data_IF_599581993320
#
_entry.id   IF_599581993320
#
_cell.length_a   1.000
_cell.length_b   1.000
_cell.length_c   1.000
_cell.angle_alpha   90.00
_cell.angle_beta   90.00
_cell.angle_gamma   90.00
#
_symmetry.space_group_name_H-M   'P 1'
#
loop_
_entity.id
_entity.type
_entity.pdbx_description
1 polymer ?
#
# COMPACT_ATOMS: atom_id res chain seq x y z
N UNK A 1 -4.31 -5.13 -19.11
CA UNK A 1 -3.81 -4.21 -18.80
C UNK A 1 -4.46 -3.66 -17.05
N UNK A 2 -4.24 -3.48 -15.95
CA UNK A 2 -5.02 -3.64 -15.17
C UNK A 2 -5.36 -1.64 -14.74
N UNK A 3 -4.49 -1.20 -15.49
CA UNK A 3 -4.61 0.29 -15.87
C UNK A 3 -5.76 0.90 -16.41
N UNK A 4 -5.81 0.54 -17.44
CA UNK A 4 -7.29 0.23 -18.31
C UNK A 4 -8.34 -0.05 -17.73
N UNK A 5 -8.33 -1.19 -17.18
CA UNK A 5 -9.61 -1.21 -15.90
C UNK A 5 -9.81 -0.10 -15.03
N UNK A 6 -9.41 0.44 -14.63
CA UNK A 6 -9.10 1.48 -13.26
C UNK A 6 -9.37 2.82 -14.39
N UNK A 7 -9.58 2.95 -15.29
CA UNK A 7 -10.22 4.03 -16.03
C UNK A 7 -11.68 3.51 -17.00
N UNK A 8 -11.63 2.40 -17.44
CA UNK A 8 -12.76 2.35 -18.10
C UNK A 8 -13.75 2.19 -17.30
N UNK A 9 -13.10 1.15 -16.05
CA UNK A 9 -14.12 0.84 -15.20
C UNK A 9 -15.23 2.13 -13.93
N UNK A 10 -14.75 3.25 -13.75
CA UNK A 10 -15.33 4.64 -13.36
C UNK A 10 -15.86 5.24 -14.44
N UNK A 11 -15.31 5.47 -15.49
CA UNK A 11 -15.85 6.08 -16.38
C UNK A 11 -16.83 5.28 -17.14
N UNK A 12 -16.95 3.69 -17.21
CA UNK A 12 -18.30 3.14 -17.82
C UNK A 12 -19.76 3.22 -16.61
N UNK A 13 -19.38 3.32 -15.75
CA UNK A 13 -20.11 3.45 -14.24
C UNK A 13 -20.97 4.76 -14.08
N UNK A 14 -19.83 5.69 -14.40
CA UNK A 14 -20.61 6.77 -14.55
C UNK A 14 -21.38 7.17 -16.00
N UNK A 15 -20.81 6.39 -17.10
CA UNK A 15 -22.04 7.10 -18.19
C UNK A 15 -22.99 6.16 -17.93
N UNK A 16 -23.08 5.11 -17.05
CA UNK A 16 -24.48 3.96 -16.92
C UNK A 16 -25.27 5.15 -15.78
N UNK A 17 -24.76 5.34 -14.98
CA UNK A 17 -25.41 6.62 -14.00
C UNK A 17 -26.13 7.55 -15.19
N UNK A 18 -25.33 8.55 -15.48
CA UNK A 18 -26.04 9.74 -16.40
C UNK A 18 -26.87 9.31 -17.44
N UNK A 19 -26.66 8.12 -18.25
CA UNK A 19 -27.94 7.29 -19.11
C UNK A 19 -29.34 6.91 -18.14
N UNK A 20 -28.77 6.38 -17.20
CA UNK A 20 -30.08 5.32 -15.79
C UNK A 20 -30.98 6.99 -16.06
N UNK A 21 -30.25 7.95 -15.14
CA UNK A 21 -31.07 9.08 -14.83
C UNK A 21 -31.86 10.08 -15.71
N UNK A 22 -31.43 10.02 -17.14
CA UNK A 22 -31.89 10.71 -18.30
C UNK A 22 -33.04 9.51 -18.60
N UNK A 23 -33.60 8.43 -18.39
CA UNK A 23 -34.34 7.26 -18.39
C UNK A 23 -35.28 7.04 -17.09
N UNK A 24 -35.38 6.91 -15.85
CA UNK A 24 -35.86 6.38 -15.32
C UNK A 24 -37.01 6.86 -14.96
N UNK A 25 -37.28 8.32 -15.10
CA UNK A 25 -38.77 8.56 -14.85
C UNK A 25 -39.63 8.04 -16.64
N UNK A 26 -39.24 7.47 -17.51
CA UNK A 26 -39.40 7.36 -18.86
C UNK A 26 -40.03 5.30 -19.08
N UNK A 27 -39.81 4.81 -18.04
CA UNK A 27 -39.70 3.58 -17.66
C UNK A 27 -41.04 3.22 -17.42
N UNK A 28 -41.66 2.18 -17.65
CA UNK A 28 -43.12 1.82 -17.14
C UNK A 28 -42.39 1.20 -16.22
N UNK A 29 -43.48 0.54 -15.18
CA UNK A 29 -43.36 -0.34 -13.81
C UNK A 29 -43.23 -1.83 -14.55
N UNK A 30 -42.32 -2.41 -14.19
CA UNK A 30 -42.00 -3.74 -14.69
C UNK A 30 -41.38 -4.47 -16.03
N UNK A 31 -40.95 -3.20 -16.31
CA UNK A 31 -39.74 -2.94 -17.29
C UNK A 31 -38.32 -2.58 -17.35
N UNK A 32 -38.11 -2.05 -15.80
CA UNK A 32 -37.20 -1.58 -15.18
C UNK A 32 -35.56 -2.15 -15.01
N UNK A 33 -35.65 -3.96 -14.87
CA UNK A 33 -34.87 -4.66 -14.79
C UNK A 33 -34.31 -4.73 -15.97
N UNK A 34 -35.33 -5.28 -17.30
CA UNK A 34 -35.10 -5.10 -18.29
C UNK A 34 -34.28 -4.24 -19.02
N UNK A 35 -34.58 -2.94 -18.87
CA UNK A 35 -33.97 -1.52 -19.51
C UNK A 35 -32.85 -1.74 -18.79
N UNK A 36 -32.35 -1.74 -17.27
CA UNK A 36 -30.97 -1.50 -16.76
C UNK A 36 -29.87 -2.84 -17.23
N UNK A 37 -30.73 -3.77 -17.58
CA UNK A 37 -29.41 -4.75 -18.36
C UNK A 37 -29.32 -4.57 -19.39
N UNK A 38 -30.23 -4.14 -20.72
CA UNK A 38 -30.04 -3.55 -21.65
C UNK A 38 -28.93 -2.63 -22.42
N UNK A 39 -29.37 -1.42 -21.19
CA UNK A 39 -28.42 -0.57 -20.51
C UNK A 39 -26.69 -0.78 -20.46
N UNK A 40 -27.04 -1.43 -19.17
CA UNK A 40 -25.58 -1.84 -18.86
C UNK A 40 -24.94 -3.06 -19.86
N UNK A 41 -25.53 -3.48 -20.69
CA UNK A 41 -24.68 -4.44 -21.58
C UNK A 41 -24.43 -3.79 -22.75
N UNK A 42 -25.25 -2.68 -23.66
CA UNK A 42 -25.08 -2.07 -24.82
C UNK A 42 -23.97 -0.88 -24.61
N UNK A 43 -24.11 -0.52 -23.23
CA UNK A 43 -23.16 0.85 -22.54
C UNK A 43 -21.65 0.17 -22.57
N UNK A 44 -21.73 -0.76 -21.79
CA UNK A 44 -20.49 -2.28 -21.31
C UNK A 44 -19.96 -2.66 -22.54
N UNK A 45 -20.92 -2.79 -23.39
CA UNK A 45 -20.42 -3.05 -24.82
C UNK A 45 -19.68 -1.71 -25.76
N UNK A 46 -20.14 -0.81 -25.88
CA UNK A 46 -19.44 -0.13 -26.50
C UNK A 46 -18.38 0.56 -25.43
N UNK A 47 -18.65 0.58 -24.65
CA UNK A 47 -17.12 0.64 -23.89
C UNK A 47 -15.72 0.41 -23.91
N UNK A 48 -16.31 -1.48 -24.57
CA UNK A 48 -15.46 -2.34 -24.12
C UNK A 48 -14.77 -1.94 -26.10
N UNK A 49 -15.39 -1.63 -26.73
CA UNK A 49 -14.46 -0.84 -27.85
C UNK A 49 -13.86 0.22 -27.77
N UNK A 50 -14.30 0.91 -26.75
CA UNK A 50 -13.37 2.19 -26.66
C UNK A 50 -12.31 1.74 -26.03
N UNK A 51 -12.45 1.08 -24.90
CA UNK A 51 -11.66 0.44 -24.50
C UNK A 51 -10.55 -0.41 -25.08
N UNK A 52 -10.55 -0.84 -25.90
CA UNK A 52 -9.67 -1.46 -27.35
C UNK A 52 -9.28 -0.01 -28.18
N UNK A 53 -10.09 0.56 -28.59
CA UNK A 53 -9.36 1.77 -30.20
C UNK A 53 -9.00 2.75 -29.30
N UNK A 54 -9.16 3.42 -27.97
CA UNK A 54 -9.28 4.65 -27.58
C UNK A 54 -7.78 4.64 -26.13
N UNK A 55 -8.49 3.94 -25.17
CA UNK A 55 -7.99 3.29 -23.83
C UNK A 55 -6.20 2.52 -23.98
N UNK A 56 -6.42 1.56 -25.02
CA UNK A 56 -5.68 0.49 -25.14
C UNK A 56 -4.20 1.56 -25.57
N UNK A 57 -4.37 2.10 -26.48
CA UNK A 57 -3.31 2.94 -27.29
C UNK A 57 -2.86 3.61 -26.41
N UNK A 58 -3.72 4.08 -25.47
CA UNK A 58 -2.99 5.52 -24.82
C UNK A 58 -2.27 4.62 -23.05
N UNK A 59 -3.02 3.47 -22.88
CA UNK A 59 -1.98 2.65 -21.65
C UNK A 59 -0.77 2.40 -22.56
N UNK A 60 -0.62 1.81 -23.68
CA UNK A 60 0.17 1.59 -24.16
C UNK A 60 1.56 2.18 -24.10
N UNK A 61 0.84 3.61 -24.61
CA UNK A 61 2.10 4.46 -24.83
C UNK A 61 2.53 5.60 -23.48
N UNK A 62 1.72 5.27 -22.30
CA UNK A 62 1.78 5.25 -20.91
C UNK A 62 2.98 4.46 -19.87
N UNK A 63 2.52 3.01 -20.77
CA UNK A 63 3.74 2.07 -20.04
C UNK A 63 4.75 1.90 -20.97
N UNK A 64 5.08 2.17 -22.41
CA UNK A 64 6.27 2.45 -23.04
C UNK A 64 7.14 3.48 -22.50
N UNK A 65 6.36 5.06 -22.21
CA UNK A 65 7.40 5.93 -21.62
C UNK A 65 7.70 5.52 -20.19
N UNK A 66 6.96 5.17 -19.34
CA UNK A 66 7.13 4.51 -18.09
C UNK A 66 8.48 3.79 -18.13
N UNK A 67 8.64 2.63 -19.02
CA UNK A 67 9.68 1.90 -19.19
C UNK A 67 10.82 2.26 -19.81
N UNK A 68 10.64 2.92 -21.18
CA UNK A 68 11.91 3.90 -21.16
C UNK A 68 12.64 4.73 -20.03
N UNK A 69 11.60 5.29 -19.02
CA UNK A 69 11.94 6.12 -17.73
C UNK A 69 13.01 5.23 -17.01
N UNK A 70 11.98 3.94 -16.70
CA UNK A 70 12.78 2.77 -15.86
C UNK A 70 14.23 2.37 -16.53
N UNK A 71 14.20 2.34 -17.80
CA UNK A 71 15.42 2.04 -18.62
C UNK A 71 16.61 2.87 -18.19
N UNK A 72 16.25 4.28 -18.63
CA UNK A 72 17.11 5.52 -18.26
C UNK A 72 17.57 5.66 -16.80
N UNK A 73 16.88 4.77 -15.63
CA UNK A 73 17.26 5.03 -14.71
C UNK A 73 17.94 3.84 -14.31
N UNK A 74 17.99 2.75 -15.01
CA UNK A 74 18.77 1.25 -14.85
C UNK A 74 20.16 1.49 -15.45
N UNK A 75 20.22 2.73 -16.52
CA UNK A 75 21.36 2.66 -17.33
C UNK A 75 22.29 3.49 -16.84
N UNK A 76 21.78 4.62 -16.21
CA UNK A 76 22.64 5.40 -15.28
C UNK A 76 22.66 5.19 -13.82
N UNK A 77 22.44 3.96 -13.14
CA UNK A 77 22.09 3.57 -11.58
C UNK A 77 21.13 4.54 -11.03
N UNK A 78 20.33 5.24 -11.28
CA UNK A 78 19.83 6.34 -10.93
C UNK A 78 18.35 5.49 -10.02
N UNK A 79 18.00 4.32 -10.18
CA UNK A 79 16.81 3.97 -9.82
C UNK A 79 16.50 3.86 -8.42
N UNK A 80 17.36 4.18 -7.22
CA UNK A 80 17.29 4.53 -6.14
C UNK A 80 16.48 5.61 -5.85
N UNK A 81 16.52 6.86 -6.69
CA UNK A 81 16.00 8.38 -6.81
C UNK A 81 14.12 7.96 -7.47
N UNK A 82 13.97 6.49 -7.65
CA UNK A 82 12.45 6.08 -7.65
C UNK A 82 11.78 6.16 -6.76
N UNK A 83 12.26 6.10 -5.50
CA UNK A 83 11.90 6.30 -4.12
C UNK A 83 11.59 7.60 -3.66
N UNK A 84 11.87 8.67 -4.55
CA UNK A 84 11.69 9.89 -3.77
C UNK A 84 10.36 9.84 -4.30
N UNK A 85 9.95 9.29 -5.55
CA UNK A 85 8.55 8.89 -6.23
C UNK A 85 7.50 8.19 -5.57
N UNK A 86 8.10 7.27 -5.69
CA UNK A 86 7.43 5.76 -4.99
C UNK A 86 6.84 5.75 -3.97
N UNK A 87 7.54 6.15 -2.63
CA UNK A 87 7.07 6.32 -1.01
C UNK A 87 6.28 6.90 -0.70
N UNK A 88 5.83 8.47 -1.43
CA UNK A 88 5.06 9.06 -1.50
C UNK A 88 3.75 8.94 -1.61
N UNK A 89 3.52 8.51 -3.00
CA UNK A 89 2.52 7.90 -4.03
C UNK A 89 2.02 6.56 -3.09
N UNK A 90 3.17 5.73 -3.16
CA UNK A 90 2.43 4.16 -1.74
C UNK A 90 2.06 5.00 -0.73
N UNK A 91 2.17 6.11 -0.08
CA UNK A 91 1.58 5.84 1.37
C UNK A 91 0.42 6.82 1.04
N UNK A 92 0.04 7.54 -0.39
CA UNK A 92 -0.97 8.34 -0.77
C UNK A 92 -1.88 7.34 -0.97
N UNK A 93 -1.90 6.01 -1.33
CA UNK A 93 -2.77 4.75 -1.55
C UNK A 93 -2.83 4.74 -2.90
N UNK A 94 -1.75 5.34 -3.70
CA UNK A 94 -1.79 5.04 -5.07
C UNK A 94 -0.70 3.88 -5.58
N UNK A 95 -0.71 2.77 -4.41
CA UNK A 95 0.37 1.88 -4.86
C UNK A 95 -0.20 0.88 -5.81
N UNK A 96 -1.42 0.42 -5.84
CA UNK A 96 -1.84 -0.29 -6.97
C UNK A 96 -1.69 -0.04 -8.28
N UNK A 97 -1.82 1.51 -8.33
CA UNK A 97 -1.51 2.31 -10.01
C UNK A 97 -0.13 2.19 -10.33
N UNK A 98 0.96 2.46 -9.21
CA UNK A 98 2.19 2.05 -9.83
C UNK A 98 2.42 0.40 -9.82
N UNK A 99 2.43 -0.25 -8.71
CA UNK A 99 2.45 -1.79 -9.33
C UNK A 99 1.72 -2.23 -9.94
N UNK A 100 0.54 -2.26 -10.01
CA UNK A 100 -0.50 -3.09 -11.07
C UNK A 100 -0.68 -2.52 -12.57
N UNK A 101 -0.79 -1.16 -12.30
CA UNK A 101 -1.15 -0.22 -13.12
C UNK A 101 0.61 0.13 -14.36
N UNK A 102 1.86 -0.08 -13.81
CA UNK A 102 2.96 0.24 -14.14
C UNK A 102 4.37 -0.43 -14.26
N UNK A 103 4.77 -1.17 -12.60
CA UNK A 103 6.24 -1.60 -12.66
C UNK A 103 5.80 -3.19 -12.95
N UNK A 104 4.79 -3.84 -12.26
CA UNK A 104 4.47 -5.44 -12.53
C UNK A 104 4.59 -5.81 -13.73
N UNK A 105 3.30 -5.02 -14.86
CA UNK A 105 3.44 -5.29 -16.04
C UNK A 105 5.39 -5.56 -17.01
N UNK A 106 5.94 -4.53 -17.18
CA UNK A 106 7.64 -3.78 -17.19
C UNK A 106 8.66 -5.28 -16.66
N UNK A 107 8.06 -5.51 -15.55
CA UNK A 107 8.74 -6.43 -14.01
C UNK A 107 8.47 -7.74 -14.54
N UNK A 108 7.24 -8.34 -15.37
CA UNK A 108 6.46 -9.46 -16.08
C UNK A 108 7.29 -9.84 -17.48
N UNK A 109 7.54 -8.26 -18.08
CA UNK A 109 8.24 -9.08 -19.82
C UNK A 109 9.84 -8.44 -19.22
N UNK A 110 10.50 -8.04 -18.31
CA UNK A 110 11.83 -8.02 -18.07
C UNK A 110 12.14 -9.33 -17.74
N UNK A 111 11.70 -10.55 -16.52
CA UNK A 111 11.18 -11.50 -16.00
C UNK A 111 11.46 -12.53 -17.01
N UNK A 112 10.68 -12.11 -17.74
CA UNK A 112 10.01 -13.42 -19.24
C UNK A 112 11.83 -13.35 -19.76
N UNK A 113 12.54 -12.69 -20.18
CA UNK A 113 13.72 -12.75 -20.92
C UNK A 113 15.00 -12.74 -20.18
N UNK A 114 15.16 -12.66 -19.06
CA UNK A 114 16.00 -12.44 -17.83
C UNK A 114 15.73 -13.23 -16.79
N UNK A 115 14.90 -13.90 -16.35
CA UNK A 115 14.69 -14.55 -15.82
C UNK A 115 14.10 -14.40 -14.43
N UNK A 116 14.35 -13.16 -13.98
CA UNK A 116 13.52 -12.19 -12.78
C UNK A 116 14.08 -10.55 -13.11
N UNK A 117 13.60 -9.65 -11.99
CA UNK A 117 13.70 -7.98 -12.33
C UNK A 117 13.07 -7.42 -10.90
N UNK A 118 14.23 -7.17 -10.85
CA UNK A 118 14.05 -5.82 -9.95
C UNK A 118 12.99 -5.01 -9.35
N UNK A 119 12.06 -4.15 -10.34
CA UNK A 119 10.98 -4.16 -10.60
C UNK A 119 10.09 -4.11 -9.87
N UNK A 120 9.84 -5.83 -9.52
CA UNK A 120 8.99 -6.37 -8.47
C UNK A 120 9.25 -5.69 -7.02
N UNK A 121 10.36 -5.05 -7.02
CA UNK A 121 11.08 -5.11 -5.36
C UNK A 121 11.36 -4.06 -5.33
N UNK A 122 10.48 -2.72 -5.98
CA UNK A 122 11.07 -1.12 -5.69
C UNK A 122 9.87 -0.55 -4.89
N UNK A 123 8.43 -1.20 -4.74
CA UNK A 123 7.48 -0.51 -4.53
C UNK A 123 7.13 -1.88 -3.04
N UNK A 124 6.75 -3.11 -3.50
CA UNK A 124 6.89 -4.15 -2.41
C UNK A 124 8.13 -4.21 -1.34
N UNK A 125 8.94 -4.00 -1.72
CA UNK A 125 10.23 -3.94 -0.54
C UNK A 125 9.12 -3.78 1.11
N UNK A 126 9.66 -4.61 1.92
CA UNK A 126 9.34 -4.97 3.28
C UNK A 126 9.93 -3.40 3.99
N UNK A 127 11.18 -3.78 3.96
CA UNK A 127 11.92 -2.93 5.03
C UNK A 127 11.48 -1.55 4.85
N UNK A 128 11.61 -0.85 4.61
CA UNK A 128 11.25 0.43 4.78
C UNK A 128 10.20 0.66 5.87
N UNK A 129 9.05 0.30 5.48
CA UNK A 129 8.02 0.06 6.43
C UNK A 129 8.22 -0.65 7.85
N UNK A 130 9.13 -2.01 8.19
CA UNK A 130 9.35 -2.50 8.95
C UNK A 130 10.13 -1.33 9.96
N UNK A 131 11.29 -1.04 9.42
CA UNK A 131 12.17 0.27 10.29
C UNK A 131 11.18 1.21 10.60
N UNK A 132 10.25 1.32 9.92
CA UNK A 132 9.19 2.73 10.37
C UNK A 132 8.82 2.12 11.53
N UNK A 133 8.15 1.06 11.86
CA UNK A 133 7.13 0.55 12.95
C UNK A 133 7.98 0.17 13.70
N UNK A 134 9.61 0.06 13.91
CA UNK A 134 10.37 -0.16 14.90
C UNK A 134 10.85 1.11 15.60
N UNK A 135 10.92 1.70 14.31
CA UNK A 135 10.97 2.96 15.53
C UNK A 135 9.87 3.29 15.98
N UNK A 136 8.57 3.72 15.65
CA UNK A 136 7.77 4.06 16.20
C UNK A 136 7.39 2.76 17.68
N UNK A 137 7.41 1.79 17.38
CA UNK A 137 7.96 1.07 18.63
C UNK A 137 8.68 1.57 20.17
N UNK A 138 10.16 1.96 19.77
CA UNK A 138 11.12 2.21 20.43
C UNK A 138 10.69 3.85 20.98
N UNK A 139 10.72 4.79 19.78
CA UNK A 139 10.45 6.19 19.85
C UNK A 139 9.29 6.82 19.53
N UNK A 140 8.36 5.98 19.18
CA UNK A 140 6.62 6.99 18.55
C UNK A 140 6.17 6.96 20.72
N UNK A 141 5.04 7.96 20.05
CA UNK A 141 4.24 8.33 21.04
C UNK A 141 3.71 7.51 22.31
N UNK A 142 3.69 7.24 23.40
CA UNK A 142 3.50 5.96 24.28
C UNK A 142 2.03 5.43 23.79
N UNK A 143 0.88 6.64 23.11
CA UNK A 143 -0.27 5.65 23.11
C UNK A 143 -0.63 4.94 21.95
N UNK A 144 0.44 4.69 20.73
CA UNK A 144 0.49 4.55 19.49
C UNK A 144 1.34 3.12 19.66
N UNK A 145 1.93 3.16 21.25
CA UNK A 145 3.34 1.77 20.85
C UNK A 145 2.42 0.14 20.74
N UNK A 146 1.06 0.34 21.51
CA UNK A 146 0.36 -0.88 21.59
C UNK A 146 -0.01 -1.59 20.07
N UNK A 147 -0.09 -0.76 19.12
CA UNK A 147 -0.44 -0.87 17.85
C UNK A 147 0.35 -1.03 17.38
N UNK A 148 1.95 -1.10 17.02
CA UNK A 148 2.78 -1.38 16.40
C UNK A 148 2.96 -2.76 16.29
N UNK A 149 3.00 -3.74 17.50
CA UNK A 149 3.87 -4.81 17.44
C UNK A 149 2.31 -5.85 15.93
N UNK A 150 1.32 -5.49 16.64
CA UNK A 150 0.28 -6.30 15.18
C UNK A 150 0.14 -5.71 14.39
N UNK A 151 0.62 -4.14 13.48
CA UNK A 151 1.18 -3.93 12.60
C UNK A 151 2.40 -4.80 11.98
N UNK A 152 3.50 -4.63 12.81
CA UNK A 152 4.47 -5.19 12.29
C UNK A 152 4.53 -6.67 11.82
N UNK A 153 3.38 -7.57 12.07
CA UNK A 153 3.25 -8.96 11.91
C UNK A 153 2.48 -8.51 10.42
N UNK A 154 1.68 -7.64 10.61
CA UNK A 154 0.63 -7.79 9.62
C UNK A 154 1.05 -7.37 8.05
N UNK A 155 2.29 -6.24 7.97
CA UNK A 155 2.91 -5.60 7.56
C UNK A 155 4.09 -6.96 6.63
N UNK A 156 5.05 -7.16 7.85
CA UNK A 156 6.16 -8.26 7.35
C UNK A 156 6.14 -9.42 7.21
N UNK A 157 4.91 -9.81 7.83
CA UNK A 157 4.75 -11.48 7.19
C UNK A 157 3.35 -11.75 6.43
N UNK A 158 2.19 -10.70 6.44
CA UNK A 158 0.89 -10.85 6.01
C UNK A 158 0.77 -10.11 4.70
N UNK A 159 2.00 -9.21 4.57
CA UNK A 159 2.15 -8.41 2.79
C UNK A 159 0.88 -7.32 3.35
N UNK A 160 0.74 -6.83 4.16
CA UNK A 160 -0.66 -5.59 4.05
C UNK A 160 0.20 -4.73 4.47
N UNK A 161 1.54 -4.07 3.35
CA UNK A 161 1.97 -3.09 3.50
C UNK A 161 1.14 -1.27 4.03
N UNK A 162 -0.20 -1.23 3.49
CA UNK A 162 -1.17 -0.14 3.90
C UNK A 162 -0.96 0.38 5.38
N UNK A 163 -1.20 -0.99 6.29
CA UNK A 163 -1.18 -0.90 8.15
C UNK A 163 -0.02 0.20 8.41
N UNK A 164 1.13 0.35 7.98
CA UNK A 164 1.66 1.27 8.33
C UNK A 164 2.25 2.93 7.79
N UNK A 165 1.06 2.95 6.94
CA UNK A 165 0.63 3.98 6.12
C UNK A 165 0.44 5.64 7.41
N UNK A 166 -0.81 5.04 7.89
CA UNK A 166 -1.45 5.92 8.87
C UNK A 166 -0.28 6.47 10.28
N UNK A 167 0.78 5.93 10.16
CA UNK A 167 1.78 6.20 10.97
C UNK A 167 2.72 7.11 10.47
N UNK A 168 2.72 6.85 8.46
CA UNK A 168 3.14 8.42 8.44
C UNK A 168 2.55 9.56 7.89
N UNK A 169 1.63 9.55 7.59
CA UNK A 169 0.91 10.47 7.32
C UNK A 169 0.32 11.11 9.03
N UNK A 170 0.39 10.49 10.08
CA UNK A 170 0.22 11.19 11.51
C UNK A 170 1.20 12.03 11.49
N UNK A 171 2.76 11.71 11.18
CA UNK A 171 3.72 12.85 11.16
C UNK A 171 4.30 12.54 9.68
N UNK A 172 3.82 13.65 8.77
CA UNK A 172 4.15 13.72 7.25
C UNK A 172 5.57 13.45 6.85
N UNK A 173 6.79 14.10 7.55
CA UNK A 173 8.55 14.04 7.34
C UNK A 173 8.74 12.85 7.90
N UNK A 174 7.84 12.12 8.26
CA UNK A 174 8.30 10.44 7.97
C UNK A 174 8.43 9.87 6.96
N UNK A 175 7.74 10.55 5.75
CA UNK A 175 8.14 9.72 5.00
C UNK A 175 9.48 10.32 4.05
N UNK A 176 10.00 10.90 4.70
CA UNK A 176 11.50 11.32 4.36
C UNK A 176 12.51 9.45 5.07
N UNK A 177 11.78 9.16 5.82
CA UNK A 177 12.27 7.52 6.71
C UNK A 177 12.01 6.37 5.49
N UNK A 178 10.61 6.58 5.05
CA UNK A 178 10.37 5.44 3.60
C UNK A 178 11.03 5.83 2.78
N UNK A 179 11.66 7.04 2.30
CA UNK A 179 12.27 7.25 1.02
C UNK A 179 14.09 6.39 1.12
N UNK A 180 14.28 7.34 2.33
CA UNK A 180 16.17 6.65 2.42
C UNK A 180 16.07 5.02 2.57
N UNK A 181 15.07 4.53 3.36
CA UNK A 181 15.04 3.14 3.52
C UNK A 181 14.83 2.61 2.09
N UNK A 182 13.62 2.89 1.36
CA UNK A 182 13.63 2.39 0.11
C UNK A 182 14.77 2.74 -0.79
N UNK A 183 15.26 4.01 -0.55
CA UNK A 183 16.45 3.98 -1.90
C UNK A 183 17.55 3.08 -1.72
N UNK A 184 17.23 3.00 -0.11
CA UNK A 184 18.75 2.25 0.40
C UNK A 184 18.29 0.88 0.04
N UNK A 185 16.96 0.30 -0.02
CA UNK A 185 16.69 -0.94 -0.30
C UNK A 185 17.33 -1.24 -2.00
N UNK A 186 16.47 -0.49 -2.71
CA UNK A 186 16.45 -0.66 -4.44
C UNK A 186 18.08 -0.65 -4.57
N UNK A 187 19.36 0.14 -4.16
CA UNK A 187 20.26 0.54 -4.32
C UNK A 187 21.23 -1.05 -3.97
N UNK A 188 20.86 -1.52 -2.87
CA UNK A 188 21.86 -3.00 -2.27
C UNK A 188 21.13 -3.51 -3.52
N UNK A 189 19.46 -3.78 -3.61
CA UNK A 189 19.28 -4.59 -4.55
C UNK A 189 20.45 -4.62 -6.42
N UNK A 190 20.09 -2.89 -6.69
CA UNK A 190 20.76 -2.94 -7.68
C UNK A 190 22.42 -3.77 -7.99
N UNK A 191 22.79 -3.14 -6.42
CA UNK A 191 24.77 -3.32 -6.57
C UNK A 191 24.79 -4.67 -6.54
N UNK A 192 24.00 -5.29 -5.74
CA UNK A 192 23.98 -6.98 -5.73
C UNK A 192 23.81 -7.99 -7.32
N UNK A 193 22.83 -7.43 -7.95
CA UNK A 193 21.98 -7.89 -8.97
C UNK A 193 20.68 -8.44 -8.14
N UNK A 194 20.10 -8.51 -7.28
CA UNK A 194 19.13 -9.27 -6.88
C UNK A 194 17.71 -8.85 -7.78
N UNK A 195 17.00 -9.52 -7.74
CA UNK A 195 15.78 -9.25 -8.51
C UNK A 195 14.53 -10.30 -8.28
N UNK A 196 13.51 -10.76 -8.58
CA UNK A 196 12.27 -11.48 -8.38
C UNK A 196 11.98 -12.28 -9.57
N UNK A 197 11.60 -13.36 -9.09
CA UNK A 197 10.39 -13.85 -10.76
C UNK A 197 9.32 -13.78 -11.15
N UNK A 198 8.18 -13.28 -9.94
CA UNK A 198 7.48 -12.96 -10.24
C UNK A 198 6.99 -11.87 -8.76
N UNK A 199 5.25 -11.22 -9.31
CA UNK A 199 5.19 -10.25 -8.15
C UNK A 199 4.85 -10.48 -6.58
N UNK A 200 5.83 -10.28 -6.20
CA UNK A 200 5.64 -10.65 -4.69
C UNK A 200 4.09 -9.68 -4.00
N UNK A 201 3.79 -10.60 -2.62
CA UNK A 201 2.55 -9.18 -1.77
C UNK A 201 3.42 -8.53 -1.33
N UNK A 202 3.11 -6.89 -1.82
CA UNK A 202 3.82 -6.17 -1.30
C UNK A 202 3.59 -5.76 0.59
N UNK A 203 5.34 -6.07 0.98
CA UNK A 203 5.14 -5.69 2.45
C UNK A 203 5.75 -7.03 3.08
N UNK A 204 5.61 -7.92 2.21
CA UNK A 204 5.69 -9.88 2.92
C UNK A 204 6.68 -10.24 2.43
N UNK A 205 7.52 -10.75 3.39
CA UNK A 205 8.94 -10.94 3.50
C UNK A 205 8.95 -12.77 2.69
N UNK A 206 7.55 -13.03 3.54
CA UNK A 206 7.45 -14.67 3.15
C UNK A 206 6.51 -14.83 1.34
N UNK A 207 6.57 -14.09 1.03
CA UNK A 207 6.02 -13.49 -0.71
C UNK A 207 7.47 -13.36 -1.10
N UNK A 208 8.32 -12.50 -0.09
CA UNK A 208 9.56 -12.24 -1.31
C UNK A 208 10.29 -13.51 -1.35
N UNK A 209 10.13 -14.54 -0.30
CA UNK A 209 10.95 -15.79 0.17
C UNK A 209 10.78 -16.40 -1.07
N UNK A 210 9.15 -16.41 -1.01
CA UNK A 210 8.32 -17.77 -2.51
C UNK A 210 8.56 -17.47 -3.78
N UNK A 211 9.21 -15.93 -4.00
CA UNK A 211 9.72 -15.85 -5.59
C UNK A 211 11.43 -15.22 -5.35
N UNK A 212 11.73 -15.64 -4.98
CA UNK A 212 13.56 -15.17 -4.76
C UNK A 212 13.82 -16.59 -5.54
N UNK A 213 14.64 -15.86 -6.81
CA UNK A 213 15.49 -17.20 -7.66
C UNK A 213 16.19 -17.78 -6.57
N UNK A 214 16.56 -19.05 -7.48
CA UNK A 214 17.87 -19.77 -6.49
C UNK A 214 19.25 -18.95 -6.80
N UNK A 215 20.11 -18.77 -5.21
CA UNK A 215 21.33 -18.07 -5.54
C UNK A 215 20.79 -16.73 -5.09
N UNK A 216 19.28 -16.31 -5.34
CA UNK A 216 19.30 -14.74 -4.92
C UNK A 216 19.00 -14.19 -3.91
N UNK A 217 19.15 -15.05 -2.50
CA UNK A 217 18.68 -14.72 -1.18
C UNK A 217 19.41 -13.75 -0.62
N UNK A 218 21.16 -13.91 -1.13
CA UNK A 218 22.01 -12.73 -0.43
C UNK A 218 21.26 -11.53 -0.83
N UNK A 219 21.22 -10.96 -1.71
CA UNK A 219 20.93 -9.58 -2.26
C UNK A 219 19.50 -9.23 -1.91
N UNK A 220 18.59 -10.03 -2.08
CA UNK A 220 17.29 -9.46 -1.22
C UNK A 220 17.10 -9.59 -0.05
N UNK A 221 17.54 -10.80 0.57
CA UNK A 221 17.67 -10.51 2.25
C UNK A 221 18.33 -9.48 2.51
N UNK A 222 19.33 -8.92 2.64
CA UNK A 222 20.77 -7.88 2.24
C UNK A 222 19.98 -6.36 2.17
N UNK A 223 19.27 -6.58 1.23
CA UNK A 223 18.27 -4.93 0.69
C UNK A 223 16.83 -5.26 1.82
N UNK A 224 16.33 -5.77 1.75
CA UNK A 224 15.15 -5.95 2.92
C UNK A 224 15.75 -5.17 4.54
N UNK A 225 17.35 -6.05 4.64
CA UNK A 225 17.88 -5.58 5.87
C UNK A 225 18.21 -4.33 6.01
N UNK A 226 18.97 -3.67 4.97
CA UNK A 226 19.66 -2.33 4.82
C UNK A 226 18.51 -1.52 5.00
N UNK A 227 17.29 -1.77 3.98
CA UNK A 227 15.92 -1.18 3.96
C UNK A 227 15.73 -0.53 5.06
N UNK A 228 14.95 -1.61 6.25
CA UNK A 228 14.46 -1.63 7.73
C UNK A 228 15.76 -0.53 8.42
N UNK A 229 17.14 -1.11 8.46
CA UNK A 229 17.64 -0.41 9.39
C UNK A 229 17.53 1.12 8.72
N UNK A 230 17.99 1.64 7.55
CA UNK A 230 18.41 2.91 7.33
C UNK A 230 16.94 3.68 7.36
N UNK A 231 15.33 2.92 7.41
CA UNK A 231 14.32 3.63 7.57
C UNK A 231 14.26 3.68 8.63
N UNK A 232 14.57 2.63 9.54
CA UNK A 232 14.67 2.91 11.38
C UNK A 232 15.09 4.10 11.76
N UNK A 233 16.70 3.92 12.02
CA UNK A 233 17.56 4.88 12.16
C UNK A 233 17.35 6.50 11.48
N UNK A 234 16.99 6.64 9.91
CA UNK A 234 15.82 8.07 9.98
C UNK A 234 14.63 8.65 11.14
N UNK A 235 13.41 7.49 10.97
CA UNK A 235 12.90 7.46 11.46
C UNK A 235 12.62 7.96 12.92
N UNK A 236 13.99 7.19 13.80
CA UNK A 236 14.09 7.29 15.15
C UNK A 236 14.68 8.75 15.63
N UNK A 237 15.72 9.06 14.50
CA UNK A 237 15.87 10.65 14.85
C UNK A 237 14.74 11.55 14.28
N UNK A 238 14.05 11.37 13.39
CA UNK A 238 12.67 12.20 13.07
C UNK A 238 11.92 12.07 14.03
N UNK A 239 11.62 11.17 14.89
CA UNK A 239 10.92 11.20 16.11
C UNK A 239 11.51 11.72 17.31
N UNK A 240 12.72 12.36 17.29
CA UNK A 240 13.82 12.72 18.16
C UNK A 240 14.12 11.96 19.55
N UNK A 241 14.09 10.85 18.52
CA UNK A 241 14.58 9.65 19.40
C UNK A 241 13.62 9.62 20.87
N UNK A 242 12.31 9.89 20.68
CA UNK A 242 11.16 9.85 21.89
C UNK A 242 11.45 11.99 22.44
N UNK A 243 12.24 12.40 22.13
CA UNK A 243 11.72 14.19 22.70
C UNK A 243 11.41 14.73 22.57
N UNK A 244 10.70 14.43 21.35
CA UNK A 244 9.90 15.14 19.98
C UNK A 244 8.10 14.43 20.50
N UNK A 245 8.09 13.37 21.42
CA UNK A 245 7.23 12.91 21.42
C UNK A 245 6.43 13.81 22.51
N UNK A 246 6.41 15.20 22.46
CA UNK A 246 4.80 15.86 23.29
C UNK A 246 3.69 15.38 23.24
N UNK A 247 3.19 14.31 24.24
CA UNK A 247 1.97 13.90 24.31
C UNK A 247 0.69 14.82 24.64
N UNK A 248 1.05 16.42 23.97
CA UNK A 248 0.06 16.86 23.80
C UNK A 248 -0.42 17.27 22.76
N UNK A 249 0.41 16.97 21.29
CA UNK A 249 -0.35 16.74 19.98
C UNK A 249 -1.04 15.84 19.31
N UNK A 250 -0.50 14.15 19.99
CA UNK A 250 -0.90 13.20 19.73
C UNK A 250 -1.96 12.86 19.98
N UNK A 251 -2.26 13.40 21.55
CA UNK A 251 -3.59 13.23 22.33
C UNK A 251 -4.86 14.10 22.10
N UNK A 252 -5.01 15.09 21.50
CA UNK A 252 -5.85 15.96 20.90
C UNK A 252 -6.27 15.36 19.11
N UNK A 253 -5.23 14.76 18.77
CA UNK A 253 -5.63 14.08 17.04
C UNK A 253 -6.30 12.71 17.12
N UNK A 254 -5.60 11.95 18.14
CA UNK A 254 -7.12 11.08 18.50
C UNK A 254 -8.02 10.78 18.88
N UNK A 255 -7.84 11.62 20.54
CA UNK A 255 -9.62 11.89 20.54
C UNK A 255 -10.48 12.48 19.36
N UNK A 256 -9.96 13.48 18.74
CA UNK A 256 -10.75 13.80 17.75
C UNK A 256 -10.76 12.89 16.01
N UNK A 257 -10.01 11.95 16.16
CA UNK A 257 -10.04 10.43 15.37
C UNK A 257 -11.43 9.28 15.78
N UNK A 258 -11.10 8.94 17.09
CA UNK A 258 -11.90 8.45 17.96
C UNK A 258 -13.37 8.76 18.09
N UNK A 259 -13.81 10.18 18.27
CA UNK A 259 -14.96 11.12 18.27
C UNK A 259 -15.25 10.72 16.61
N UNK A 260 -14.74 10.90 16.04
CA UNK A 260 -15.32 10.73 14.11
C UNK A 260 -15.29 9.00 14.07
N UNK A 261 -15.20 8.14 14.71
CA UNK A 261 -16.03 6.92 14.43
C UNK A 261 -15.22 6.16 13.26
N UNK A 262 -14.05 6.17 13.89
CA UNK A 262 -13.41 5.34 12.56
C UNK A 262 -12.44 4.92 13.15
N UNK A 263 -12.49 3.86 13.23
CA UNK A 263 -11.83 2.60 13.47
C UNK A 263 -12.37 1.43 14.26
N UNK A 264 -12.13 -0.34 13.91
CA UNK A 264 -13.34 -1.13 14.26
C UNK A 264 -13.20 -1.50 15.66
N UNK A 265 -14.51 -1.03 16.84
CA UNK A 265 -14.76 -1.40 18.30
C UNK A 265 -14.78 -2.82 18.22
N UNK A 266 -13.49 -3.59 18.56
CA UNK A 266 -13.43 -4.89 19.13
C UNK A 266 -12.24 -5.47 19.66
N UNK A 267 -11.60 -4.45 20.55
CA UNK A 267 -10.47 -5.05 21.20
C UNK A 267 -10.75 -4.58 23.05
N UNK A 268 -11.69 -4.35 23.07
CA UNK A 268 -12.07 -4.10 24.66
C UNK A 268 -13.07 -4.59 24.96
N UNK A 269 -13.07 -5.77 25.36
CA UNK A 269 -13.96 -6.71 26.40
C UNK A 269 -13.23 -8.21 26.49
N UNK A 270 -12.47 -8.32 27.52
CA UNK A 270 -11.21 -9.40 27.62
C UNK A 270 -9.93 -9.23 28.74
N UNK A 271 -10.37 -8.02 29.60
CA UNK A 271 -9.04 -7.67 30.48
C UNK A 271 -9.39 -7.00 31.56
N UNK A 272 -10.33 -7.38 32.04
CA UNK A 272 -11.01 -6.44 33.67
C UNK A 272 -11.25 -7.88 34.85
N UNK A 273 -11.00 -9.12 35.06
CA UNK A 273 -10.92 -9.66 35.42
C UNK A 273 -10.80 -9.46 37.10
N UNK A 274 -11.64 -8.79 37.62
CA UNK A 274 -11.48 -8.54 39.34
C UNK A 274 -12.37 -9.30 40.31
N UNK A 275 -11.93 -9.84 41.61
CA UNK A 275 -11.91 -10.44 42.44
C UNK A 275 -13.10 -10.65 43.29
N UNK A 276 -13.91 -11.58 43.37
CA UNK A 276 -15.29 -11.28 44.14
C UNK A 276 -14.60 -11.42 45.63
N UNK A 277 -14.41 -10.16 46.29
CA UNK A 277 -14.73 -10.51 48.30
C UNK A 277 -16.41 -10.36 48.37
N UNK A 278 -16.72 -11.49 49.62
CA UNK A 278 -17.66 -11.56 49.88
C UNK A 278 -18.27 -10.24 50.71
N UNK A 279 -19.16 -9.73 50.94
CA UNK A 279 -19.53 -9.16 52.44
C UNK A 279 -21.36 -9.29 52.30
N UNK A 280 -21.89 -9.93 52.66
CA UNK A 280 -23.12 -10.07 53.52
C UNK A 280 -23.96 -9.02 53.95
N UNK A 281 -25.47 -8.97 53.52
CA UNK A 281 -26.69 -8.80 54.61
C UNK A 281 -27.33 -7.70 54.14
N UNK A 282 -28.87 -7.97 54.19
CA UNK A 282 -30.21 -7.12 54.83
C UNK A 282 -30.27 -5.86 53.65
N UNK A 283 -31.69 -5.59 53.18
CA UNK A 283 -33.01 -6.19 53.52
C UNK A 283 -33.75 -5.76 52.67
N UNK A 284 -35.08 -6.54 52.69
CA UNK A 284 -36.54 -6.09 52.23
C UNK A 284 -37.38 -5.23 51.80
N UNK A 285 -38.18 -5.49 50.95
CA UNK A 285 -38.87 -4.57 50.01
C UNK A 285 -39.41 -4.93 48.62
#
# INVERSE_FOLDING_TARGET
>A
MFLGAMIVGPLTAYLLKLFDGLIEDRIRPGFEMLVDNFSAGIIGGGMALVGVWVIGPVVEQLTTWAGNGVDWLIGNNLLPLASVLVEPAKVLFLNNAINHGVLSPLAVAEAQETGRSILFMIESNPGPGLGLLAAFLLFGPRSLRPSVPPAMIIQFLGGIHEIYFPYVLMKPRLILAAIAGGATGVGTFMITGAGLVATPSPGSIFAYAAVTPKGGWFGVFLGVLLAAVVSFVVASALLGFGRLGGDREAAQEVDEAAAEGQLPEKATSDAAGSPATARTANAEG
#
